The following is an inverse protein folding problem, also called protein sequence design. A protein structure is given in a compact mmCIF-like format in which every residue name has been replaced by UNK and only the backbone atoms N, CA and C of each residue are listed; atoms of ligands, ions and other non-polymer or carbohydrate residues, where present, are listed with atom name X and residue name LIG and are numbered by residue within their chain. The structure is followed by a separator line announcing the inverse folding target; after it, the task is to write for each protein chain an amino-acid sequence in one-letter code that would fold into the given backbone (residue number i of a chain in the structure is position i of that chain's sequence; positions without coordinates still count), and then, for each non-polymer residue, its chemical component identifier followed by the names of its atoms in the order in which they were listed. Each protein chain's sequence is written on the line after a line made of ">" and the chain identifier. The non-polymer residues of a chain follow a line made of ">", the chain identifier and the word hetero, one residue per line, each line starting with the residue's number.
data_IF_655092926828
#
_entry.id   IF_655092926828
#
_cell.length_a   1.000
_cell.length_b   1.000
_cell.length_c   1.000
_cell.angle_alpha   90.00
_cell.angle_beta   90.00
_cell.angle_gamma   90.00
#
_symmetry.space_group_name_H-M   'P 1'
#
loop_
_entity.id
_entity.type
_entity.pdbx_description
1 polymer ?
#
# COMPACT_ATOMS: atom_id res chain seq x y z
N UNK A 1 -16.47 8.07 -1.66
CA UNK A 1 -15.73 7.20 -2.66
C UNK A 1 -14.02 7.51 -2.47
N UNK A 2 -13.12 6.16 -2.37
CA UNK A 2 -11.91 6.35 -2.01
C UNK A 2 -10.95 6.05 -2.81
N UNK A 3 -10.10 6.66 -3.21
CA UNK A 3 -9.38 7.14 -4.12
C UNK A 3 -8.33 6.53 -3.52
N UNK A 4 -7.15 5.69 -4.65
CA UNK A 4 -5.84 5.09 -4.04
C UNK A 4 -5.06 5.16 -5.28
N UNK A 5 -3.62 5.91 -4.60
CA UNK A 5 -3.02 6.28 -5.57
C UNK A 5 -2.15 5.53 -5.35
N UNK A 6 -1.71 4.95 -6.64
CA UNK A 6 -0.35 4.57 -6.58
C UNK A 6 0.81 5.29 -6.98
N UNK A 7 2.16 4.74 -6.18
CA UNK A 7 3.42 5.27 -6.56
C UNK A 7 3.53 4.22 -7.62
N UNK A 8 4.32 5.04 -8.78
CA UNK A 8 4.14 4.14 -10.01
C UNK A 8 5.84 4.83 -10.40
N UNK A 9 6.97 5.15 -9.59
CA UNK A 9 8.03 5.56 -9.74
C UNK A 9 9.03 4.74 -10.14
N UNK A 10 10.17 5.09 -10.35
CA UNK A 10 11.34 4.15 -10.35
C UNK A 10 11.38 3.37 -9.63
N UNK A 11 11.62 3.81 -7.93
CA UNK A 11 11.89 3.19 -6.89
C UNK A 11 11.12 1.75 -6.70
N UNK A 12 9.66 2.51 -7.09
CA UNK A 12 8.69 1.34 -6.69
C UNK A 12 9.01 0.14 -7.50
N UNK A 13 9.50 0.19 -8.97
CA UNK A 13 9.70 -0.55 -10.08
C UNK A 13 11.21 -1.51 -9.81
N UNK A 14 12.38 -1.02 -9.39
CA UNK A 14 13.68 -0.72 -9.05
C UNK A 14 13.95 -2.12 -7.56
N UNK A 15 12.88 -1.89 -6.93
CA UNK A 15 12.89 -2.58 -5.48
C UNK A 15 11.60 -3.85 -6.02
N UNK A 16 11.27 -3.89 -6.81
CA UNK A 16 9.94 -4.73 -7.21
C UNK A 16 8.93 -4.90 -6.21
N UNK A 17 7.90 -3.27 -5.57
CA UNK A 17 7.49 -3.15 -4.76
C UNK A 17 5.87 -3.03 -5.65
N UNK A 18 6.08 -2.69 -6.69
CA UNK A 18 4.92 -2.80 -7.74
C UNK A 18 3.84 -3.93 -7.55
N UNK A 19 4.07 -4.85 -7.82
CA UNK A 19 3.57 -5.88 -7.17
C UNK A 19 2.42 -6.13 -5.95
N UNK A 20 3.48 -6.13 -4.84
CA UNK A 20 3.10 -5.70 -3.23
C UNK A 20 1.95 -4.52 -3.45
N UNK A 21 2.39 -3.22 -4.25
CA UNK A 21 0.85 -2.33 -4.04
C UNK A 21 -0.07 -2.56 -4.65
N UNK A 22 -0.24 -3.38 -5.53
CA UNK A 22 -1.18 -4.39 -6.45
C UNK A 22 -2.06 -5.06 -5.38
N UNK A 23 -1.39 -6.44 -4.82
CA UNK A 23 -1.54 -6.41 -3.50
C UNK A 23 -2.59 -6.09 -2.68
N UNK A 24 -1.77 -5.07 -2.04
CA UNK A 24 -2.60 -4.10 -1.05
C UNK A 24 -3.60 -3.75 -1.56
N UNK A 25 -3.72 -2.69 -3.27
CA UNK A 25 -4.95 -2.75 -3.49
C UNK A 25 -5.71 -2.97 -3.86
N UNK A 26 -5.47 -3.86 -4.26
CA UNK A 26 -6.74 -5.60 -4.16
C UNK A 26 -7.10 -5.23 -2.54
N UNK A 27 -7.01 -5.28 -1.52
CA UNK A 27 -7.65 -5.70 -0.15
C UNK A 27 -8.54 -4.67 -0.14
N UNK A 28 -8.58 -3.12 -0.78
CA UNK A 28 -8.89 -1.95 -0.61
C UNK A 28 -10.78 -2.30 -1.75
N UNK A 29 -11.37 -3.33 -1.10
CA UNK A 29 -12.52 -2.74 -1.67
C UNK A 29 -13.34 -1.65 -2.03
N UNK A 30 -14.43 -1.79 -2.99
CA UNK A 30 -14.72 -0.18 -3.42
C UNK A 30 -13.80 1.02 -3.48
N UNK A 31 -12.74 0.95 -4.16
CA UNK A 31 -11.80 1.95 -4.48
C UNK A 31 -11.74 2.46 -5.73
N UNK A 32 -11.38 3.47 -6.42
CA UNK A 32 -10.97 3.77 -7.85
C UNK A 32 -9.36 4.26 -7.48
N UNK A 33 -8.77 3.50 -8.29
CA UNK A 33 -7.07 3.53 -8.74
C UNK A 33 -6.32 4.47 -10.07
N UNK A 34 -5.87 5.33 -8.98
CA UNK A 34 -4.90 6.37 -9.75
C UNK A 34 -3.79 6.01 -9.82
N UNK A 35 -2.54 6.16 -11.09
CA UNK A 35 -1.58 6.96 -10.65
C UNK A 35 -0.77 7.87 -10.42
N UNK A 36 0.01 8.86 -9.87
CA UNK A 36 0.63 10.33 -9.66
C UNK A 36 0.33 11.16 -10.24
N UNK A 37 0.30 11.07 -11.48
CA UNK A 37 -0.28 11.19 -12.52
C UNK A 37 -1.81 11.76 -12.85
N UNK A 38 -2.20 10.99 -11.63
CA UNK A 38 -4.00 11.26 -11.86
C UNK A 38 -4.64 10.48 -13.24
N UNK A 39 -3.60 9.94 -13.63
CA UNK A 39 -4.60 8.81 -14.80
C UNK A 39 -5.15 7.42 -14.09
N UNK A 40 -6.50 7.51 -14.18
CA UNK A 40 -6.86 6.51 -13.73
C UNK A 40 -6.72 4.92 -14.40
N UNK A 41 -6.64 3.88 -13.08
CA UNK A 41 -6.13 3.08 -14.00
C UNK A 41 -6.66 1.52 -13.77
N UNK A 42 -6.95 0.10 -14.17
CA UNK A 42 -6.91 -1.03 -13.61
C UNK A 42 -5.40 -1.66 -12.80
N UNK A 43 -5.84 -1.97 -11.56
CA UNK A 43 -4.57 -2.75 -11.18
C UNK A 43 -4.30 -3.88 -12.06
N UNK A 44 -4.57 -4.18 -13.20
CA UNK A 44 -3.57 -5.32 -13.71
C UNK A 44 -2.53 -4.39 -14.59
N UNK A 45 -2.84 -3.39 -15.32
CA UNK A 45 -1.86 -2.32 -16.10
C UNK A 45 -1.02 -1.47 -15.81
N UNK A 46 -0.47 -1.67 -14.47
CA UNK A 46 0.88 -0.58 -14.00
C UNK A 46 1.59 -0.95 -14.63
N UNK A 47 1.82 0.38 -15.55
CA UNK A 47 3.18 0.59 -16.34
C UNK A 47 3.91 1.64 -15.49
N UNK A 48 5.30 1.78 -15.53
CA UNK A 48 6.59 2.85 -14.63
C UNK A 48 6.14 4.24 -15.54
N UNK A 49 5.85 4.90 -14.95
CA UNK A 49 6.03 6.39 -14.99
C UNK A 49 6.65 7.44 -14.30
N UNK A 50 7.77 7.77 -14.92
CA UNK A 50 8.32 8.56 -14.33
C UNK A 50 8.03 10.34 -14.26
N UNK A 51 6.79 10.15 -15.27
CA UNK A 51 6.75 11.79 -14.95
C UNK A 51 5.85 12.17 -13.66
N UNK A 52 6.78 13.32 -13.88
CA UNK A 52 6.97 14.09 -12.01
C UNK A 52 5.82 14.72 -11.95
N UNK A 53 4.82 15.21 -13.07
CA UNK A 53 3.33 15.57 -12.96
C UNK A 53 2.64 15.19 -12.12
N UNK A 54 2.18 16.01 -10.79
CA UNK A 54 1.41 15.44 -9.65
C UNK A 54 0.15 15.62 -9.82
N UNK A 55 -0.79 15.19 -10.24
CA UNK A 55 -1.84 15.51 -10.36
C UNK A 55 -3.13 15.05 -9.39
N UNK A 56 -3.30 15.07 -8.71
CA UNK A 56 -4.14 14.43 -7.03
C UNK A 56 -5.71 15.20 -7.03
N UNK A 57 -6.64 15.28 -8.14
CA UNK A 57 -7.78 16.18 -8.20
C UNK A 57 -9.39 15.14 -7.79
N UNK A 58 -9.17 13.84 -7.72
CA UNK A 58 -9.87 13.34 -7.05
C UNK A 58 -10.95 13.86 -6.20
N UNK A 59 -12.43 13.98 -6.22
CA UNK A 59 -13.30 14.06 -4.93
C UNK A 59 -13.52 13.08 -4.27
N UNK A 60 -13.55 12.80 -2.39
CA UNK A 60 -13.63 12.04 -2.07
C UNK A 60 -11.98 11.64 -0.47
N UNK A 61 -11.94 10.88 -0.10
CA UNK A 61 -10.94 10.31 0.55
C UNK A 61 -10.07 9.46 0.13
N UNK A 62 -8.75 9.91 0.07
CA UNK A 62 -7.35 9.55 -0.66
C UNK A 62 -6.47 9.01 0.18
N UNK A 63 -5.84 7.87 -0.84
CA UNK A 63 -5.22 6.74 -0.10
C UNK A 63 -3.71 6.71 -1.21
N UNK A 64 -2.50 7.15 -0.52
CA UNK A 64 -1.55 7.20 -0.94
C UNK A 64 -0.76 5.44 -0.33
N UNK A 65 -0.24 4.42 -2.04
CA UNK A 65 0.77 3.39 -1.92
C UNK A 65 2.07 3.70 -2.55
N UNK A 66 2.93 3.99 -1.40
CA UNK A 66 4.01 4.42 -1.89
C UNK A 66 5.42 3.15 -1.27
N UNK A 67 6.33 3.30 -2.13
CA UNK A 67 7.60 3.34 -1.04
C UNK A 67 8.29 3.89 0.16
N UNK A 68 7.76 4.46 0.90
CA UNK A 68 7.83 5.39 1.70
C UNK A 68 9.15 6.66 1.70
N UNK A 69 9.34 6.80 0.17
CA UNK A 69 10.40 7.62 -0.40
C UNK A 69 9.98 8.76 -1.14
N UNK A 70 8.69 8.71 -1.26
CA UNK A 70 7.90 9.81 -2.19
C UNK A 70 7.41 10.70 -1.02
N UNK A 71 8.20 12.20 -1.71
CA UNK A 71 7.81 12.89 -1.20
C UNK A 71 7.27 14.52 -1.75
N UNK A 72 6.42 14.66 -1.34
CA UNK A 72 5.24 15.48 -2.49
C UNK A 72 4.78 16.58 -0.75
N UNK A 73 4.92 17.69 -0.72
CA UNK A 73 4.87 18.97 -0.25
C UNK A 73 3.42 19.43 -0.35
N UNK A 74 3.15 19.56 -1.78
CA UNK A 74 2.31 20.18 -2.65
C UNK A 74 1.26 19.50 -2.12
N UNK A 75 0.82 18.22 -1.80
CA UNK A 75 -0.65 17.51 -2.44
C UNK A 75 -0.78 16.64 -1.14
N UNK A 76 -1.84 16.52 0.00
CA UNK A 76 -1.74 16.05 1.16
C UNK A 76 -2.77 14.96 0.50
N UNK A 77 -2.70 13.52 1.34
CA UNK A 77 -3.34 12.51 1.21
C UNK A 77 -4.13 12.50 2.64
N UNK A 78 -4.95 11.51 3.04
CA UNK A 78 -5.95 11.32 3.90
C UNK A 78 -5.26 10.19 4.82
N UNK A 79 -4.74 9.45 3.89
CA UNK A 79 -3.72 7.94 4.72
C UNK A 79 -3.01 7.87 3.48
N UNK A 80 -1.40 7.36 4.12
CA UNK A 80 -0.77 7.05 3.22
C UNK A 80 0.16 6.00 3.93
N UNK A 81 0.16 4.56 2.86
CA UNK A 81 0.69 3.62 3.39
C UNK A 81 1.95 3.27 2.78
N UNK A 82 3.69 2.47 3.30
CA UNK A 82 4.52 2.73 3.11
C UNK A 82 4.67 1.25 3.18
N UNK A 83 5.01 0.94 1.58
CA UNK A 83 5.70 -0.84 1.09
C UNK A 83 7.39 -0.89 1.99
N UNK A 84 7.78 -1.50 2.87
CA UNK A 84 8.60 -1.86 3.53
C UNK A 84 9.03 -3.21 2.23
N UNK A 85 10.99 -2.56 2.17
CA UNK A 85 12.00 -3.47 1.46
C UNK A 85 11.69 -4.95 1.73
N UNK A 86 11.53 -5.63 3.10
CA UNK A 86 10.93 -7.17 3.41
C UNK A 86 9.76 -7.28 3.59
N UNK A 87 8.92 -6.57 2.43
CA UNK A 87 7.42 -7.26 2.34
C UNK A 87 7.06 -8.52 1.93
N UNK A 88 6.72 -9.38 2.39
CA UNK A 88 6.40 -10.99 2.57
C UNK A 88 5.28 -10.86 1.66
N UNK A 89 5.91 -11.02 -0.22
CA UNK A 89 4.90 -10.72 -1.43
C UNK A 89 3.64 -12.34 -1.22
N UNK A 90 4.41 -13.41 -0.96
CA UNK A 90 3.34 -14.50 -1.02
C UNK A 90 2.73 -14.53 0.26
N UNK A 91 2.95 -13.40 1.23
CA UNK A 91 2.00 -13.56 2.52
C UNK A 91 0.74 -12.48 1.59
N UNK A 92 0.73 -11.84 1.11
CA UNK A 92 0.39 -10.07 0.83
C UNK A 92 -0.60 -11.03 -0.61
N UNK A 93 -0.34 -11.50 -1.22
CA UNK A 93 -1.16 -12.26 -2.29
C UNK A 93 -2.12 -13.15 -1.86
N UNK A 94 -1.53 -14.19 -1.03
CA UNK A 94 -2.33 -14.94 -0.18
C UNK A 94 -3.97 -13.77 0.60
N UNK A 95 -3.24 -12.85 1.35
CA UNK A 95 -4.18 -11.58 1.96
C UNK A 95 -5.20 -11.12 0.73
N UNK A 96 -4.47 -10.57 -0.27
CA UNK A 96 -5.47 -9.80 -1.16
C UNK A 96 -6.27 -10.87 -1.88
N UNK A 97 -5.80 -12.17 -1.73
CA UNK A 97 -7.29 -13.11 -2.47
C UNK A 97 -8.12 -13.48 -1.29
N UNK A 98 -7.46 -13.26 0.16
CA UNK A 98 -8.97 -13.04 1.01
C UNK A 98 -9.86 -12.01 1.28
N UNK A 99 -10.87 -12.66 1.35
CA UNK A 99 -12.42 -11.57 1.39
C UNK A 99 -12.44 -11.19 2.75
N UNK A 100 -11.87 -10.43 3.79
CA UNK A 100 -11.73 -10.58 4.81
C UNK A 100 -13.53 -9.97 5.12
N UNK A 101 -14.65 -10.85 5.71
CA UNK A 101 -15.49 -10.79 6.57
C UNK A 101 -14.78 -10.35 7.89
N UNK A 102 -15.72 -9.20 8.77
CA UNK A 102 -15.14 -9.05 10.42
C UNK A 102 -14.95 -9.80 10.93
N UNK A 103 -14.89 -11.18 11.14
CA UNK A 103 -13.91 -12.06 11.43
C UNK A 103 -12.91 -12.37 11.11
N UNK A 104 -12.52 -12.31 9.67
CA UNK A 104 -11.27 -12.40 9.46
C UNK A 104 -10.60 -11.39 9.40
N UNK A 105 -11.04 -9.89 9.94
CA UNK A 105 -10.55 -8.46 10.34
C UNK A 105 -10.31 -8.54 11.92
N UNK A 106 -11.08 -9.41 12.66
CA UNK A 106 -10.58 -9.76 14.16
C UNK A 106 -9.08 -10.56 13.99
N UNK A 107 -9.49 -11.57 13.18
CA UNK A 107 -8.29 -12.63 13.12
C UNK A 107 -7.47 -12.10 13.10
N UNK A 108 -7.07 -11.36 11.89
CA UNK A 108 -5.80 -10.23 11.47
C UNK A 108 -5.50 -9.60 12.44
N UNK A 109 -6.48 -8.42 12.85
CA UNK A 109 -5.91 -8.03 14.21
C UNK A 109 -5.24 -8.51 15.58
N UNK A 110 -5.74 -9.74 15.90
CA UNK A 110 -5.33 -10.65 16.73
C UNK A 110 -3.79 -11.28 16.29
N UNK A 111 -3.70 -11.64 14.99
CA UNK A 111 -2.29 -12.39 14.88
C UNK A 111 -1.50 -11.29 14.77
N UNK A 112 -1.59 -9.88 14.37
CA UNK A 112 -0.63 -8.54 14.55
C UNK A 112 -0.25 -8.38 16.17
N UNK A 113 -1.49 -8.62 16.66
CA UNK A 113 -1.07 -8.24 17.97
C UNK A 113 -0.16 -9.57 18.66
N UNK A 114 -0.48 -10.65 18.18
CA UNK A 114 0.52 -11.90 18.88
C UNK A 114 1.92 -11.76 18.20
N UNK A 115 2.19 -11.15 17.04
CA UNK A 115 3.94 -10.95 16.83
C UNK A 115 4.08 -9.55 17.05
N UNK A 116 3.22 -8.58 17.54
CA UNK A 116 3.94 -7.51 18.43
C UNK A 116 4.19 -8.30 19.87
N UNK A 117 3.19 -9.17 19.99
CA UNK A 117 3.21 -9.09 22.25
C UNK A 117 4.67 -10.40 22.08
N UNK A 118 5.29 -10.59 21.28
CA UNK A 118 6.84 -12.15 21.18
C UNK A 118 8.34 -11.10 21.16
N UNK A 119 8.21 -9.50 21.53
CA UNK A 119 9.48 -9.50 21.66
C UNK A 119 9.78 -8.83 23.28
N UNK A 120 9.42 -9.42 24.23
CA UNK A 120 9.83 -9.04 25.69
C UNK A 120 10.59 -10.20 26.29
N UNK A 121 11.60 -10.71 25.55
CA UNK A 121 12.61 -11.59 26.34
C UNK A 121 14.28 -11.31 25.31
N UNK A 122 14.80 -10.22 25.26
CA UNK A 122 16.06 -10.45 25.24
C UNK A 122 16.67 -9.23 26.08
N UNK A 123 16.49 -9.15 27.08
CA UNK A 123 16.48 -7.81 27.62
C UNK A 123 18.59 -9.04 28.14
N UNK A 124 19.26 -8.60 27.55
CA UNK A 124 21.08 -8.66 27.90
C UNK A 124 21.93 -7.24 27.31
N UNK A 125 21.96 -5.87 27.68
CA UNK A 125 22.54 -5.07 27.91
C UNK A 125 23.71 -5.01 28.99
N UNK A 126 24.53 -6.06 29.60
CA UNK A 126 25.38 -6.41 29.92
C UNK A 126 27.45 -6.50 28.81
#
# INVERSE_FOLDING_TARGET
>A
MLNVYIDNSGSMYEMDKIEVAKYVAYAISNATFYLLNGNQIRLDFIALDNDNNLCIEAEGRKILLSDGLFNCDEKKFDIALAIGLDADIEALKKMADTVYTIDNIMSFLDSVNMNLSTDDEDNSWE
#
